data_IF_501115869089
#
_entry.id   IF_501115869089
#
_cell.length_a   1.000
_cell.length_b   1.000
_cell.length_c   1.000
_cell.angle_alpha   90.00
_cell.angle_beta   90.00
_cell.angle_gamma   90.00
#
_symmetry.space_group_name_H-M   'P 1'
#
loop_
_entity.id
_entity.type
_entity.pdbx_description
1 polymer ?
#
# COMPACT_ATOMS: atom_id res chain seq x y z
N UNK A 1 45.51 -24.19 -16.85
CA UNK A 1 44.11 -24.91 -16.61
C UNK A 1 43.23 -24.80 -15.56
N UNK A 2 43.84 -25.31 -14.66
CA UNK A 2 42.59 -24.91 -13.66
C UNK A 2 42.71 -23.93 -12.71
N UNK A 3 43.41 -22.79 -12.97
CA UNK A 3 42.22 -21.49 -12.54
C UNK A 3 41.66 -20.78 -13.38
N UNK A 4 41.55 -21.16 -14.79
CA UNK A 4 40.71 -21.08 -15.93
C UNK A 4 39.29 -21.65 -15.84
N UNK A 5 39.61 -22.75 -15.10
CA UNK A 5 38.28 -23.18 -15.10
C UNK A 5 37.24 -22.60 -13.86
N UNK A 6 38.24 -22.08 -12.72
CA UNK A 6 37.88 -21.60 -11.22
C UNK A 6 37.11 -20.28 -11.52
N UNK A 7 37.87 -19.73 -12.26
CA UNK A 7 37.22 -18.38 -13.08
C UNK A 7 36.03 -18.30 -13.74
N UNK A 8 35.78 -19.21 -14.35
CA UNK A 8 34.09 -19.69 -15.41
C UNK A 8 33.33 -20.03 -14.46
N UNK A 9 33.62 -21.15 -13.47
CA UNK A 9 32.65 -21.14 -12.22
C UNK A 9 32.50 -19.99 -10.96
N UNK A 10 33.39 -19.25 -10.98
CA UNK A 10 32.91 -18.01 -10.33
C UNK A 10 31.97 -16.88 -10.73
N UNK A 11 32.42 -16.95 -12.11
CA UNK A 11 31.29 -15.63 -12.89
C UNK A 11 30.06 -16.42 -13.04
N UNK A 12 30.16 -17.44 -12.97
CA UNK A 12 28.73 -17.88 -13.18
C UNK A 12 27.69 -18.33 -12.56
N UNK A 13 28.57 -18.27 -11.02
CA UNK A 13 27.58 -18.35 -9.79
C UNK A 13 27.29 -16.46 -9.80
N UNK A 14 28.33 -15.68 -9.89
CA UNK A 14 28.01 -14.35 -10.08
C UNK A 14 26.85 -14.05 -10.46
N UNK A 15 27.00 -14.63 -12.09
CA UNK A 15 25.63 -14.01 -12.96
C UNK A 15 24.42 -14.93 -12.46
N UNK A 16 24.09 -15.49 -12.01
CA UNK A 16 23.08 -16.83 -10.80
C UNK A 16 22.48 -16.12 -10.19
N UNK A 17 23.38 -15.32 -9.63
CA UNK A 17 23.19 -14.73 -8.24
C UNK A 17 22.74 -12.95 -8.61
N UNK A 18 22.58 -12.33 -10.00
CA UNK A 18 22.18 -11.19 -9.76
C UNK A 18 20.66 -11.66 -10.67
N UNK A 19 20.42 -12.84 -10.87
CA UNK A 19 19.27 -13.17 -11.89
C UNK A 19 18.03 -12.67 -10.32
N UNK A 20 17.76 -11.52 -10.12
CA UNK A 20 16.73 -11.50 -9.21
C UNK A 20 15.66 -11.70 -9.84
N UNK A 21 14.41 -12.93 -9.61
CA UNK A 21 12.76 -12.98 -10.44
C UNK A 21 12.09 -11.35 -9.92
N UNK A 22 12.23 -10.77 -11.05
CA UNK A 22 11.01 -9.35 -10.52
C UNK A 22 9.94 -10.05 -10.94
N UNK A 23 9.55 -10.81 -9.26
CA UNK A 23 7.94 -10.96 -9.03
C UNK A 23 6.82 -9.80 -9.91
N UNK A 24 6.46 -9.77 -10.86
CA UNK A 24 5.54 -8.97 -11.66
C UNK A 24 4.36 -9.31 -10.30
N UNK A 25 3.72 -8.28 -10.04
CA UNK A 25 2.46 -8.21 -9.44
C UNK A 25 1.38 -8.30 -10.33
N UNK A 26 0.56 -9.29 -10.65
CA UNK A 26 -0.22 -9.24 -11.80
C UNK A 26 -1.62 -8.83 -11.02
N UNK A 27 -2.33 -8.07 -11.32
CA UNK A 27 -3.94 -7.74 -10.78
C UNK A 27 -4.67 -8.61 -11.29
N UNK A 28 -5.36 -9.33 -10.60
CA UNK A 28 -5.89 -10.30 -10.74
C UNK A 28 -7.58 -9.67 -10.18
N UNK A 29 -8.51 -9.01 -10.97
CA UNK A 29 -9.52 -8.44 -10.65
C UNK A 29 -11.41 -8.97 -11.77
N UNK A 30 -12.11 -9.31 -11.39
CA UNK A 30 -13.45 -9.24 -12.40
C UNK A 30 -13.33 -7.93 -13.59
N UNK A 31 -13.31 -7.88 -14.54
CA UNK A 31 -13.16 -7.68 -15.58
C UNK A 31 -14.84 -7.80 -16.03
N UNK A 32 -15.21 -6.46 -16.31
CA UNK A 32 -16.86 -6.39 -17.55
C UNK A 32 -17.10 -5.02 -17.28
N UNK A 33 -18.34 -5.36 -18.29
CA UNK A 33 -19.04 -3.48 -18.49
C UNK A 33 -19.13 -3.18 -17.56
N UNK A 34 -18.92 -1.29 -16.75
CA UNK A 34 -18.70 -0.99 -15.70
C UNK A 34 -18.09 -1.51 -14.33
N UNK A 35 -17.30 -2.14 -15.01
CA UNK A 35 -16.18 -2.79 -13.23
C UNK A 35 -15.00 -1.76 -13.93
N UNK A 36 -14.38 -1.56 -12.77
CA UNK A 36 -12.94 -0.74 -12.53
C UNK A 36 -12.54 -1.55 -11.73
N UNK A 37 -10.90 -1.28 -11.59
CA UNK A 37 -10.50 -1.86 -10.93
C UNK A 37 -8.97 -1.48 -10.87
N UNK A 38 -8.25 -2.14 -9.82
CA UNK A 38 -6.48 -1.98 -10.20
C UNK A 38 -5.96 -2.69 -8.67
N UNK A 39 -4.43 -2.49 -9.15
CA UNK A 39 -4.05 -2.89 -8.17
C UNK A 39 -2.76 -1.68 -7.78
N UNK A 40 -1.91 -1.88 -6.46
CA UNK A 40 -1.07 -0.94 -5.27
C UNK A 40 -0.05 -1.14 -4.81
N UNK A 41 0.80 -1.19 -4.62
CA UNK A 41 1.54 -0.61 -3.61
C UNK A 41 1.53 0.04 -2.74
N UNK A 42 0.86 0.61 -1.64
CA UNK A 42 0.90 1.62 -0.85
C UNK A 42 1.71 2.23 -0.05
N UNK A 43 2.09 2.89 -0.07
CA UNK A 43 3.00 4.14 0.13
C UNK A 43 3.71 3.87 1.38
N UNK A 44 3.18 3.08 2.38
CA UNK A 44 3.99 2.47 3.92
C UNK A 44 3.27 1.44 4.30
N UNK A 45 4.16 1.11 5.42
CA UNK A 45 3.50 -0.18 6.03
C UNK A 45 3.79 -1.64 4.60
N UNK A 46 4.90 -1.41 3.72
CA UNK A 46 4.92 -2.46 3.32
C UNK A 46 3.63 -3.35 2.17
N UNK A 47 2.45 -2.26 2.24
CA UNK A 47 1.30 -2.84 2.14
C UNK A 47 0.75 -2.77 0.64
N UNK A 48 -0.07 -3.95 0.47
CA UNK A 48 -0.57 -3.76 -1.08
C UNK A 48 -2.04 -3.91 -0.91
N UNK A 49 -2.50 -3.18 -1.99
CA UNK A 49 -4.05 -3.19 -1.68
C UNK A 49 -4.55 -3.47 -3.37
N UNK A 50 -5.73 -4.45 -3.52
CA UNK A 50 -6.24 -4.77 -5.05
C UNK A 50 -7.79 -4.41 -4.74
N UNK A 51 -8.65 -4.21 -6.10
CA UNK A 51 -10.00 -3.55 -5.90
C UNK A 51 -10.70 -4.01 -6.99
N UNK A 52 -12.07 -3.90 -7.15
CA UNK A 52 -12.52 -3.85 -7.83
C UNK A 52 -13.94 -3.49 -7.52
N UNK A 53 -14.54 -2.38 -8.69
CA UNK A 53 -15.65 -1.51 -8.22
C UNK A 53 -16.70 -1.84 -9.31
N UNK A 54 -18.36 -2.49 -8.98
CA UNK A 54 -19.00 -2.56 -9.82
C UNK A 54 -19.90 -1.22 -9.77
N UNK A 55 -20.11 0.00 -11.00
CA UNK A 55 -20.89 0.95 -10.79
C UNK A 55 -22.22 0.73 -11.04
N UNK A 56 -22.81 -0.53 -11.47
CA UNK A 56 -24.18 -0.94 -11.39
C UNK A 56 -24.80 -1.03 -10.42
N UNK A 57 -24.19 -2.06 -9.33
CA UNK A 57 -24.60 -2.29 -8.25
C UNK A 57 -23.60 -1.52 -7.06
N UNK A 58 -23.23 -0.69 -7.32
CA UNK A 58 -22.20 0.10 -6.24
C UNK A 58 -21.38 -0.82 -5.66
N UNK A 59 -21.05 -2.15 -5.61
CA UNK A 59 -20.02 -2.75 -5.12
C UNK A 59 -18.95 -2.57 -4.73
N UNK A 60 -17.94 -2.31 -4.32
CA UNK A 60 -16.11 -2.28 -4.14
C UNK A 60 -15.84 -3.63 -3.32
N UNK A 61 -15.54 -4.63 -4.10
CA UNK A 61 -14.57 -5.66 -3.64
C UNK A 61 -12.89 -5.01 -3.25
N UNK A 62 -12.63 -5.33 -2.23
CA UNK A 62 -11.14 -5.32 -2.11
C UNK A 62 -10.22 -6.83 -1.54
N UNK A 63 -9.16 -6.66 -1.67
CA UNK A 63 -7.90 -7.16 -1.39
C UNK A 63 -6.78 -6.55 -0.35
N UNK A 64 -7.07 -5.93 0.79
CA UNK A 64 -5.82 -5.58 1.89
C UNK A 64 -4.78 -6.43 2.09
N UNK A 65 -3.39 -6.33 1.94
CA UNK A 65 -2.08 -7.33 2.47
C UNK A 65 -1.24 -6.40 3.12
N UNK A 66 -0.67 -7.00 3.90
CA UNK A 66 0.14 -6.45 5.02
C UNK A 66 1.15 -7.03 5.69
N UNK A 67 2.13 -6.98 6.21
CA UNK A 67 2.94 -7.95 6.97
C UNK A 67 2.62 -7.08 8.43
N UNK A 68 2.19 -8.24 9.60
CA UNK A 68 2.35 -7.98 10.49
C UNK A 68 3.43 -7.42 11.13
N UNK A 69 3.00 -6.69 12.00
CA UNK A 69 3.83 -5.69 12.99
C UNK A 69 4.30 -6.26 13.99
N UNK A 70 4.20 -7.51 14.37
CA UNK A 70 4.48 -8.65 15.41
C UNK A 70 3.83 -10.02 15.08
N UNK A 71 3.66 -11.72 15.74
CA UNK A 71 3.07 -12.50 15.80
C UNK A 71 1.41 -12.38 15.91
N UNK A 72 1.20 -11.92 17.11
CA UNK A 72 0.11 -11.07 17.54
C UNK A 72 -0.43 -10.16 17.23
N UNK A 73 0.20 -9.59 16.45
CA UNK A 73 -0.13 -8.47 15.32
C UNK A 73 -1.49 -8.31 14.96
N UNK A 74 -1.83 -6.83 14.65
CA UNK A 74 -3.16 -6.92 13.37
C UNK A 74 -2.98 -6.37 12.30
N UNK A 75 -3.26 -6.00 11.38
CA UNK A 75 -4.06 -5.34 10.22
C UNK A 75 -5.38 -4.28 10.19
N UNK A 76 -5.19 -3.56 9.16
CA UNK A 76 -6.85 -2.94 9.43
C UNK A 76 -6.34 -1.58 8.01
N UNK A 77 -7.95 -1.69 7.06
CA UNK A 77 -8.48 -1.04 5.95
C UNK A 77 -10.30 -0.58 6.11
N UNK A 78 -9.35 0.81 5.81
CA UNK A 78 -10.75 1.23 6.44
C UNK A 78 -11.31 2.63 5.47
N UNK A 79 -12.65 3.31 5.83
CA UNK A 79 -12.87 3.88 5.11
C UNK A 79 -13.32 5.47 5.78
N UNK A 80 -13.17 6.77 5.61
CA UNK A 80 -13.33 7.85 6.08
C UNK A 80 -14.40 8.27 5.34
N UNK A 81 -15.46 8.15 5.64
CA UNK A 81 -16.76 8.91 4.95
C UNK A 81 -16.71 10.33 4.95
N UNK A 82 -16.36 11.06 5.79
CA UNK A 82 -16.87 12.47 6.21
C UNK A 82 -14.95 13.13 6.23
N UNK A 83 -13.61 12.65 6.06
CA UNK A 83 -13.06 13.37 5.95
C UNK A 83 -11.47 12.43 5.42
N UNK A 84 -10.33 13.01 5.90
CA UNK A 84 -9.20 12.31 5.09
C UNK A 84 -8.48 11.28 6.05
N UNK A 85 -8.50 11.77 7.23
CA UNK A 85 -7.52 11.24 8.16
C UNK A 85 -8.05 10.24 9.21
N UNK A 86 -7.86 9.58 9.98
CA UNK A 86 -7.59 8.49 11.02
C UNK A 86 -9.28 8.39 11.58
N UNK A 87 -9.48 9.71 12.62
CA UNK A 87 -10.81 10.33 13.22
C UNK A 87 -11.84 10.03 11.96
N UNK A 88 -12.93 9.66 12.19
CA UNK A 88 -14.10 9.32 11.87
C UNK A 88 -14.03 8.09 10.39
N UNK A 89 -12.94 7.28 10.29
CA UNK A 89 -12.85 6.22 9.78
C UNK A 89 -13.23 5.03 10.43
N UNK A 90 -14.24 4.34 9.57
CA UNK A 90 -14.55 3.00 9.35
C UNK A 90 -13.99 1.60 9.00
N UNK A 91 -13.56 0.82 10.00
CA UNK A 91 -12.31 0.10 9.77
C UNK A 91 -12.73 -1.33 9.72
N UNK A 92 -12.14 -1.94 9.08
CA UNK A 92 -12.31 -3.71 9.01
C UNK A 92 -10.52 -3.87 9.64
N UNK A 93 -10.16 -4.81 11.01
CA UNK A 93 -9.50 -5.01 11.43
C UNK A 93 -9.41 -6.51 11.45
N UNK A 94 -8.02 -6.84 11.07
CA UNK A 94 -8.15 -8.52 10.93
C UNK A 94 -6.96 -8.75 11.93
N UNK A 95 -7.58 -9.64 12.75
CA UNK A 95 -6.53 -10.41 13.77
C UNK A 95 -6.27 -11.62 14.07
N UNK A 96 -5.97 -12.33 14.78
CA UNK A 96 -6.43 -13.84 15.52
C UNK A 96 -7.03 -13.66 16.54
N UNK A 97 -7.97 -13.87 17.11
CA UNK A 97 -8.33 -14.34 18.50
C UNK A 97 -8.23 -14.77 19.44
N UNK A 98 -8.73 -14.46 20.34
CA UNK A 98 -8.11 -15.33 21.93
C UNK A 98 -8.13 -17.05 21.32
N UNK A 99 -8.92 -17.82 20.69
CA UNK A 99 -9.16 -18.90 20.26
C UNK A 99 -8.25 -19.23 19.07
N UNK A 100 -7.44 -18.83 18.36
CA UNK A 100 -6.27 -18.53 17.09
C UNK A 100 -7.50 -18.22 15.77
N UNK A 101 -8.80 -18.26 15.92
CA UNK A 101 -9.58 -18.49 14.87
C UNK A 101 -8.75 -16.82 14.04
N UNK A 102 -8.84 -16.62 13.28
CA UNK A 102 -8.42 -15.67 11.51
C UNK A 102 -10.27 -15.13 12.01
N UNK A 103 -10.58 -13.33 12.48
CA UNK A 103 -11.23 -12.81 12.59
C UNK A 103 -11.28 -11.36 11.91
N UNK A 104 -11.98 -11.18 11.00
CA UNK A 104 -12.51 -9.77 10.71
C UNK A 104 -13.45 -8.86 11.63
N UNK A 105 -13.35 -8.17 12.34
CA UNK A 105 -14.32 -7.18 12.94
C UNK A 105 -14.23 -5.53 12.16
N UNK A 106 -15.64 -5.06 12.86
CA UNK A 106 -15.96 -3.74 12.69
C UNK A 106 -15.40 -2.65 13.45
N UNK A 107 -15.50 -1.78 13.11
CA UNK A 107 -14.32 -0.78 14.25
C UNK A 107 -14.89 0.80 13.70
N UNK A 108 -15.51 2.05 14.49
CA UNK A 108 -15.29 2.83 14.71
C UNK A 108 -14.36 3.56 15.25
N UNK A 109 -13.45 4.44 14.48
CA UNK A 109 -12.70 5.18 14.77
C UNK A 109 -13.08 7.00 15.62
N UNK A 110 -13.64 6.86 16.48
CA UNK A 110 -14.25 8.40 16.66
C UNK A 110 -13.53 8.87 17.60
N UNK A 111 -12.20 8.60 17.93
CA UNK A 111 -11.42 9.34 18.74
C UNK A 111 -10.09 8.85 18.23
N UNK A 112 -8.90 9.34 18.77
CA UNK A 112 -7.47 9.12 18.82
C UNK A 112 -7.25 7.30 20.45
N UNK A 113 -8.32 7.83 21.39
CA UNK A 113 -8.85 7.62 22.43
C UNK A 113 -9.88 6.20 22.57
N UNK A 114 -10.45 6.44 21.32
CA UNK A 114 -12.01 6.02 21.35
C UNK A 114 -12.00 4.99 19.96
N UNK A 115 -11.48 3.38 19.99
CA UNK A 115 -11.77 2.55 18.95
C UNK A 115 -12.89 1.58 19.26
N UNK A 116 -14.15 1.77 18.81
CA UNK A 116 -15.22 0.79 19.27
C UNK A 116 -15.27 0.27 18.62
N UNK A 117 -15.80 -1.36 18.42
CA UNK A 117 -16.37 -2.40 17.68
C UNK A 117 -18.01 -1.95 17.69
N UNK A 118 -17.97 -1.75 16.79
CA UNK A 118 -19.39 -1.85 15.85
C UNK A 118 -20.33 -2.74 14.41
N UNK A 119 -21.56 -2.95 14.73
CA UNK A 119 -21.61 -3.21 13.28
C UNK A 119 -22.49 -2.66 12.34
N UNK A 120 -22.31 -1.06 12.51
CA UNK A 120 -22.98 -0.21 11.90
C UNK A 120 -21.72 0.74 11.18
N UNK A 121 -21.71 0.68 10.18
CA UNK A 121 -21.10 1.78 8.91
C UNK A 121 -21.93 2.59 8.41
N UNK A 122 -21.63 3.64 7.17
CA UNK A 122 -22.25 3.67 7.05
C UNK A 122 -22.57 3.33 5.18
N UNK A 123 -21.83 2.21 4.95
CA UNK A 123 -21.64 1.54 3.99
C UNK A 123 -22.17 0.34 4.66
N UNK A 124 -22.22 -0.77 3.53
CA UNK A 124 -22.77 -2.18 4.26
C UNK A 124 -21.74 -3.26 3.79
N UNK A 125 -21.47 -3.72 4.58
CA UNK A 125 -20.37 -4.86 4.33
C UNK A 125 -21.19 -5.93 3.81
N UNK A 126 -20.91 -6.60 2.74
CA UNK A 126 -21.40 -8.07 2.28
C UNK A 126 -20.78 -8.97 2.80
N UNK A 127 -19.31 -9.13 2.63
CA UNK A 127 -18.81 -10.46 3.05
C UNK A 127 -17.28 -9.87 3.50
N UNK A 128 -16.67 -10.61 4.61
CA UNK A 128 -15.64 -9.66 4.86
C UNK A 128 -14.56 -11.56 6.04
N UNK A 129 -13.42 -11.73 5.40
CA UNK A 129 -12.58 -13.03 5.45
C UNK A 129 -11.50 -12.21 5.64
N UNK A 130 -10.53 -12.81 6.62
CA UNK A 130 -9.03 -12.70 6.71
C UNK A 130 -8.40 -13.94 6.61
N UNK A 131 -6.91 -14.07 5.78
CA UNK A 131 -6.17 -15.02 5.39
C UNK A 131 -4.71 -14.62 6.02
N UNK A 132 -3.85 -15.67 6.26
CA UNK A 132 -2.59 -15.42 6.87
C UNK A 132 -1.97 -16.63 6.36
N UNK A 133 -0.80 -15.76 5.49
CA UNK A 133 0.41 -17.18 5.74
C UNK A 133 1.70 -15.95 5.82
N UNK A 134 2.76 -16.67 5.97
CA UNK A 134 4.09 -16.53 5.87
C UNK A 134 4.01 -15.00 7.07
N UNK A 135 3.60 -14.88 8.10
CA UNK A 135 3.56 -13.17 8.69
C UNK A 135 3.07 -12.37 7.80
N UNK A 136 2.46 -12.32 6.77
CA UNK A 136 1.28 -11.38 5.76
C UNK A 136 -0.24 -11.70 6.22
N UNK A 137 -0.92 -10.86 6.67
CA UNK A 137 -2.24 -11.00 7.11
C UNK A 137 -2.94 -10.25 5.56
N UNK A 138 -3.95 -11.00 4.95
CA UNK A 138 -4.98 -9.57 4.33
C UNK A 138 -6.51 -10.00 4.36
N UNK A 139 -7.07 -9.12 4.43
CA UNK A 139 -8.67 -8.78 4.52
C UNK A 139 -9.14 -8.82 3.36
N UNK A 140 -10.37 -9.69 2.71
CA UNK A 140 -10.99 -9.75 1.75
C UNK A 140 -11.98 -9.61 2.27
N UNK A 141 -12.37 -8.46 1.55
CA UNK A 141 -14.15 -7.93 1.54
C UNK A 141 -15.09 -7.24 0.41
N UNK A 142 -16.34 -7.61 0.52
CA UNK A 142 -16.79 -6.82 -0.57
C UNK A 142 -17.90 -6.10 0.48
N UNK A 143 -18.05 -4.50 -0.22
CA UNK A 143 -19.18 -3.62 0.26
C UNK A 143 -20.05 -3.08 -0.57
N UNK A 144 -21.31 -2.49 -0.23
CA UNK A 144 -22.26 -1.62 -1.43
C UNK A 144 -22.16 -0.35 -0.58
N UNK A 145 -21.57 0.35 -1.75
CA UNK A 145 -20.85 1.89 -1.17
C UNK A 145 -22.43 2.57 -1.61
N UNK A 146 -22.89 4.04 -0.91
CA UNK A 146 -23.76 5.13 -0.89
C UNK A 146 -23.39 5.26 -3.10
N UNK A 147 -24.76 5.83 -3.40
CA UNK A 147 -24.79 5.71 -4.69
C UNK A 147 -23.58 6.88 -5.70
N UNK A 148 -23.56 7.82 -4.95
CA UNK A 148 -22.63 8.64 -5.18
C UNK A 148 -21.34 8.93 -5.03
N UNK A 149 -20.75 7.67 -4.29
CA UNK A 149 -19.77 7.63 -4.07
C UNK A 149 -18.15 6.80 -5.02
N UNK A 150 -17.96 7.99 -5.80
CA UNK A 150 -17.35 7.99 -6.98
C UNK A 150 -15.12 7.97 -6.09
N UNK A 151 -15.17 8.41 -5.09
CA UNK A 151 -14.00 8.35 -4.72
C UNK A 151 -14.26 7.92 -3.18
N UNK A 152 -13.26 7.27 -2.61
CA UNK A 152 -13.12 7.18 -1.57
C UNK A 152 -12.07 7.73 -0.63
N UNK A 153 -11.90 8.13 0.52
CA UNK A 153 -10.51 8.79 1.44
C UNK A 153 -10.51 6.97 2.58
N UNK A 154 -9.09 6.26 1.90
CA UNK A 154 -9.18 5.30 2.82
C UNK A 154 -7.79 5.37 3.49
N UNK A 155 -8.05 4.40 4.59
CA UNK A 155 -7.03 4.40 5.59
C UNK A 155 -6.60 3.12 6.19
N UNK A 156 -5.11 2.69 6.21
CA UNK A 156 -4.78 1.40 6.75
C UNK A 156 -3.60 1.46 7.66
N UNK A 157 -3.94 0.56 8.54
CA UNK A 157 -2.96 0.52 9.44
C UNK A 157 -2.01 -1.14 9.99
N UNK A 158 -1.07 -0.92 10.70
CA UNK A 158 -0.46 -2.40 11.12
C UNK A 158 -0.09 -2.13 12.78
N UNK A 159 -0.64 -2.63 13.42
CA UNK A 159 -0.18 -2.71 15.13
C UNK A 159 0.07 -3.87 15.56
N UNK A 160 1.03 -3.77 16.92
CA UNK A 160 1.41 -4.76 17.35
C UNK A 160 1.35 -5.87 18.61
N UNK A 161 -0.23 -5.70 18.72
CA UNK A 161 -0.68 -6.56 19.59
C UNK A 161 -2.48 -6.54 19.43
N UNK A 162 -3.04 -8.03 19.22
CA UNK A 162 -4.35 -7.73 20.22
C UNK A 162 -4.03 -8.01 21.77
N UNK A 163 -4.63 -7.76 22.54
CA UNK A 163 -4.63 -7.87 23.45
C UNK A 163 -6.71 -7.89 24.51
N UNK A 164 -7.03 -9.49 24.90
CA UNK A 164 -8.28 -9.71 25.50
C UNK A 164 -9.25 -9.59 23.80
N UNK A 165 -8.86 -9.99 22.92
CA UNK A 165 -9.93 -9.49 21.82
C UNK A 165 -10.04 -8.28 20.94
N UNK A 166 -9.09 -7.71 21.85
CA UNK A 166 -8.95 -5.92 21.11
C UNK A 166 -7.58 -5.46 20.45
N UNK A 167 -7.88 -4.98 19.51
CA UNK A 167 -6.43 -4.31 19.12
C UNK A 167 -6.06 -3.01 19.52
N UNK A 168 -4.42 -3.75 20.13
CA UNK A 168 -4.05 -2.32 20.53
C UNK A 168 -3.62 -1.52 19.57
N UNK A 169 -3.57 0.17 20.18
CA UNK A 169 -2.95 0.55 19.63
C UNK A 169 -1.64 1.01 19.05
N UNK A 170 -1.95 1.12 17.30
CA UNK A 170 -0.25 1.17 16.54
C UNK A 170 0.64 2.23 16.64
N UNK A 171 2.00 1.80 16.56
CA UNK A 171 3.32 2.92 16.82
C UNK A 171 2.62 4.62 16.21
N UNK A 172 3.24 5.36 17.10
CA UNK A 172 3.18 6.18 16.45
C UNK A 172 4.28 6.85 15.47
N UNK A 173 4.55 6.03 14.61
CA UNK A 173 5.89 6.37 13.98
C UNK A 173 5.43 7.17 12.28
N UNK A 174 6.39 7.56 11.65
CA UNK A 174 5.89 7.75 10.27
C UNK A 174 5.05 7.28 9.30
N UNK A 175 5.53 5.90 9.65
CA UNK A 175 4.72 5.29 8.49
C UNK A 175 3.29 4.87 8.44
N UNK A 176 2.93 4.59 10.10
CA UNK A 176 1.55 4.52 10.52
C UNK A 176 0.77 5.76 9.59
N UNK A 177 1.73 7.25 10.72
CA UNK A 177 1.11 8.54 10.32
C UNK A 177 0.94 8.94 9.01
N UNK A 178 1.45 8.06 8.52
CA UNK A 178 1.39 8.50 6.48
C UNK A 178 -0.03 7.84 5.92
N UNK A 179 -0.39 6.63 6.36
CA UNK A 179 -1.08 5.61 5.97
C UNK A 179 -2.53 5.96 5.39
N UNK A 180 -2.84 6.88 5.03
CA UNK A 180 -3.88 7.22 4.20
C UNK A 180 -3.90 7.71 3.13
N UNK A 181 -4.81 8.09 2.03
CA UNK A 181 -5.03 8.09 0.73
C UNK A 181 -6.30 8.09 0.37
N UNK A 182 -6.15 8.34 -1.14
CA UNK A 182 -7.60 8.76 -1.73
C UNK A 182 -7.65 7.61 -3.16
N UNK A 183 -8.96 7.24 -3.02
CA UNK A 183 -8.73 5.99 -4.27
C UNK A 183 -9.99 6.57 -4.88
N UNK A 184 -9.73 6.55 -6.38
CA UNK A 184 -10.58 7.24 -7.44
C UNK A 184 -11.50 5.82 -7.94
N UNK A 185 -12.88 5.42 -7.78
CA UNK A 185 -12.99 4.12 -8.12
C UNK A 185 -13.68 4.12 -9.76
N UNK A 186 -13.69 5.71 -10.12
CA UNK A 186 -13.71 6.12 -12.27
C UNK A 186 -12.75 5.37 -12.52
N UNK A 187 -11.32 5.27 -12.08
CA UNK A 187 -10.42 4.94 -13.00
C UNK A 187 -9.96 3.43 -12.85
N UNK A 188 -9.61 3.38 -13.79
CA UNK A 188 -8.74 1.56 -13.84
C UNK A 188 -7.28 1.55 -13.28
N UNK A 189 -6.49 1.42 -12.81
CA UNK A 189 -4.79 1.95 -12.78
C UNK A 189 -4.53 0.16 -13.23
N UNK A 190 -4.17 0.11 -14.24
CA UNK A 190 -3.09 -1.05 -15.12
C UNK A 190 -2.37 -1.35 -14.19
N UNK A 191 -1.48 -2.50 -13.84
CA UNK A 191 0.02 -2.54 -13.47
C UNK A 191 1.27 -2.15 -14.54
N UNK A 192 1.54 -0.92 -14.45
CA UNK A 192 2.55 -0.13 -15.08
C UNK A 192 3.10 0.49 -14.10
N UNK A 193 4.34 -0.21 -13.24
CA UNK A 193 5.47 0.61 -12.17
C UNK A 193 5.66 1.83 -12.51
N UNK A 194 5.43 2.59 -13.46
CA UNK A 194 6.18 4.12 -13.69
C UNK A 194 5.33 5.59 -13.28
N UNK A 195 3.86 5.23 -13.36
CA UNK A 195 3.16 6.64 -13.27
C UNK A 195 2.42 6.79 -11.87
N UNK A 196 3.51 6.91 -10.73
CA UNK A 196 2.78 7.42 -9.37
C UNK A 196 2.87 9.38 -9.69
N UNK A 197 1.89 9.78 -10.60
CA UNK A 197 1.47 11.04 -10.33
C UNK A 197 1.29 11.58 -9.38
N UNK A 198 1.38 11.93 -8.13
CA UNK A 198 1.58 12.68 -7.23
C UNK A 198 0.39 13.80 -7.68
N UNK A 199 -0.77 13.79 -6.65
CA UNK A 199 -1.72 14.73 -6.89
C UNK A 199 -1.06 15.97 -6.75
N UNK A 200 -1.84 16.48 -7.65
CA UNK A 200 -0.91 17.88 -7.97
C UNK A 200 -1.39 19.04 -6.87
N UNK A 201 -0.87 19.81 -5.92
CA UNK A 201 -1.05 20.87 -4.75
C UNK A 201 -2.48 22.04 -5.83
N UNK A 202 -3.51 22.16 -4.72
CA UNK A 202 -4.46 22.76 -4.68
C UNK A 202 -3.78 24.11 -5.21
N UNK A 203 -4.42 24.88 -6.32
CA UNK A 203 -3.96 26.52 -6.65
C UNK A 203 -4.18 27.42 -5.53
N UNK A 204 -3.09 27.70 -5.08
CA UNK A 204 -3.25 28.92 -3.66
C UNK A 204 -3.61 30.18 -5.24
N UNK A 205 -4.82 30.60 -4.56
CA UNK A 205 -5.24 32.24 -5.12
C UNK A 205 -4.29 33.18 -5.06
N UNK A 206 -4.30 33.75 -6.15
CA UNK A 206 -3.05 34.84 -6.74
C UNK A 206 -3.44 36.43 -5.95
N UNK A 207 -2.84 37.04 -5.90
CA UNK A 207 -2.74 38.53 -6.76
C UNK A 207 -1.38 38.79 -7.28
N UNK A 208 -1.91 39.98 -8.10
CA UNK A 208 -0.81 40.00 -9.13
C UNK A 208 0.81 40.61 -8.76
N UNK A 209 1.54 40.21 -9.69
CA UNK A 209 1.89 41.60 -10.68
C UNK A 209 3.39 41.38 -10.97
N UNK A 210 3.66 41.52 -12.05
CA UNK A 210 4.94 41.71 -13.13
C UNK A 210 5.91 42.53 -12.55
N UNK A 211 6.73 41.84 -13.16
CA UNK A 211 8.34 41.66 -13.28
C UNK A 211 9.23 40.87 -13.69
N UNK A 212 9.65 40.57 -15.02
CA UNK A 212 11.14 40.54 -15.85
C UNK A 212 12.06 39.76 -15.64
N UNK A 213 12.18 38.70 -16.64
CA UNK A 213 13.73 38.28 -17.34
C UNK A 213 14.59 37.69 -16.23
N UNK A 214 15.03 36.54 -16.27
CA UNK A 214 16.12 35.77 -16.94
C UNK A 214 16.56 34.58 -17.13
N UNK A 215 17.03 33.81 -18.09
CA UNK A 215 17.38 32.32 -17.74
C UNK A 215 18.49 32.23 -16.76
N UNK A 216 17.93 30.63 -16.67
CA UNK A 216 19.07 29.89 -15.73
C UNK A 216 18.85 27.96 -16.36
N UNK A 217 19.59 28.00 -17.20
CA UNK A 217 19.78 26.71 -17.60
C UNK A 217 20.26 25.24 -16.48
N UNK A 218 19.39 24.66 -15.64
CA UNK A 218 20.03 23.58 -14.61
C UNK A 218 20.08 22.43 -15.62
N UNK A 219 21.41 22.84 -15.44
CA UNK A 219 22.15 20.61 -15.62
C UNK A 219 21.67 19.66 -14.60
N UNK A 220 20.68 18.82 -15.06
CA UNK A 220 20.71 17.37 -14.28
C UNK A 220 21.97 16.79 -14.21
N UNK A 221 22.86 16.64 -12.89
CA UNK A 221 23.58 15.73 -12.37
C UNK A 221 23.17 14.40 -12.45
N UNK A 222 22.63 13.37 -13.67
CA UNK A 222 23.01 11.86 -13.48
C UNK A 222 23.54 11.34 -12.43
N UNK A 223 22.78 10.76 -11.21
CA UNK A 223 23.37 9.96 -10.40
C UNK A 223 23.93 8.45 -10.89
N UNK A 224 24.66 8.01 -12.28
CA UNK A 224 25.12 7.09 -12.67
C UNK A 224 26.70 6.77 -12.57
N UNK A 225 27.30 7.89 -12.04
CA UNK A 225 29.04 8.17 -11.58
C UNK A 225 29.44 7.10 -10.39
N UNK A 226 28.64 6.84 -9.77
CA UNK A 226 29.13 6.58 -8.34
C UNK A 226 29.63 4.93 -7.82
N UNK A 227 28.96 3.82 -8.98
CA UNK A 227 28.89 2.61 -8.65
C UNK A 227 29.87 2.11 -9.63
N UNK A 228 30.28 2.65 -11.16
CA UNK A 228 31.25 2.28 -11.59
C UNK A 228 32.87 2.41 -10.83
N UNK A 229 33.41 3.42 -10.25
CA UNK A 229 34.22 4.03 -9.35
C UNK A 229 34.39 2.59 -8.43
N UNK A 230 33.37 1.82 -8.00
CA UNK A 230 33.56 1.04 -6.50
C UNK A 230 34.11 -0.24 -7.20
N UNK A 231 33.69 -0.54 -8.65
CA UNK A 231 34.24 -1.92 -8.68
C UNK A 231 35.70 -2.04 -9.42
N UNK A 232 35.87 -1.10 -10.37
CA UNK A 232 37.54 -0.52 -10.29
C UNK A 232 38.47 -0.90 -9.33
N UNK A 233 38.47 -0.47 -8.23
CA UNK A 233 39.00 -0.59 -7.28
C UNK A 233 39.31 -2.16 -6.43
N UNK A 234 38.44 -2.76 -6.23
CA UNK A 234 38.46 -4.31 -6.25
C UNK A 234 39.37 -5.12 -7.15
N UNK A 235 39.74 -4.49 -8.29
CA UNK A 235 40.27 -5.31 -9.72
C UNK A 235 42.10 -5.09 -9.08
N UNK A 236 42.28 -4.21 -8.58
CA UNK A 236 43.74 -3.62 -8.53
C UNK A 236 44.59 -4.14 -7.02
N UNK A 237 43.70 -4.89 -6.18
CA UNK A 237 44.01 -5.50 -5.05
C UNK A 237 44.38 -6.83 -4.90
N UNK A 238 44.23 -7.54 -5.96
CA UNK A 238 44.89 -9.49 -6.20
C UNK A 238 45.83 -9.44 -7.56
N UNK A 239 46.50 -8.71 -7.76
CA UNK A 239 47.63 -9.27 -8.17
C UNK A 239 49.33 -8.86 -7.70
#
# INVERSE_FOLDING_TARGET
>A
MAYSLLHLLFISVITFLLISPSISHHCSYPSGPNVTGGCSHLPSLKASFDWAYNATNTTLSITFTAPLASPDGWVSWGINPNGTGMIGTEALIAFKDTNGSLVVKKYNLNSYKSVVETDRFTYKVLDSKAEYSNNVMKILATLVLPAQMTTVNQVWQVGPAVKDGRPMMHKLDPDNMKSKGTLNLATTFGGDENNATAPAPAPAGGDGQSGNKSGGSSTIWSNYSIFYVFVMFLGVLFF
#
